data_IF_413672697370
#
_entry.id   IF_413672697370
#
_cell.length_a   1.000
_cell.length_b   1.000
_cell.length_c   1.000
_cell.angle_alpha   90.00
_cell.angle_beta   90.00
_cell.angle_gamma   90.00
#
_symmetry.space_group_name_H-M   'P 1'
#
loop_
_entity.id
_entity.type
_entity.pdbx_description
1 polymer ?
#
# COMPACT_ATOMS: atom_id res chain seq x y z
N UNK A 1 -34.49 -3.71 5.51
CA UNK A 1 -33.59 -5.06 5.81
C UNK A 1 -33.76 -6.05 6.21
N UNK A 2 -34.16 -7.21 5.50
CA UNK A 2 -34.58 -8.37 6.16
C UNK A 2 -34.09 -8.90 7.49
N UNK A 3 -33.10 -8.55 7.94
CA UNK A 3 -32.59 -8.50 9.22
C UNK A 3 -33.54 -8.03 10.39
N UNK A 4 -33.74 -6.83 10.34
CA UNK A 4 -34.21 -5.91 10.92
C UNK A 4 -36.03 -6.62 11.35
N UNK A 5 -36.37 -7.04 10.19
CA UNK A 5 -37.94 -8.02 9.99
C UNK A 5 -37.53 -9.65 11.22
N UNK A 6 -36.48 -10.24 10.86
CA UNK A 6 -36.01 -11.55 11.51
C UNK A 6 -36.28 -10.97 12.80
N UNK A 7 -35.40 -9.91 13.09
CA UNK A 7 -35.09 -9.78 14.45
C UNK A 7 -36.73 -9.42 15.36
N UNK A 8 -37.86 -8.37 14.50
CA UNK A 8 -38.71 -8.05 15.00
C UNK A 8 -39.28 -9.47 15.71
N UNK A 9 -39.74 -10.44 14.03
CA UNK A 9 -40.02 -11.79 14.66
C UNK A 9 -39.75 -12.82 15.57
N UNK A 10 -38.39 -12.55 16.10
CA UNK A 10 -38.32 -12.91 17.05
C UNK A 10 -38.39 -12.83 17.89
N UNK A 11 -38.48 -11.48 18.52
CA UNK A 11 -38.91 -10.66 19.58
C UNK A 11 -40.14 -10.95 20.00
N UNK A 12 -41.35 -10.98 18.73
CA UNK A 12 -42.88 -10.98 18.35
C UNK A 12 -42.79 -12.92 19.59
N UNK A 13 -42.19 -13.50 18.76
CA UNK A 13 -42.17 -15.13 19.13
C UNK A 13 -42.03 -15.11 20.75
N UNK A 14 -40.53 -14.52 20.93
CA UNK A 14 -40.24 -14.22 22.71
C UNK A 14 -41.53 -13.98 23.38
N UNK A 15 -42.26 -13.06 23.13
CA UNK A 15 -43.32 -12.07 23.89
C UNK A 15 -42.71 -10.85 24.40
N UNK A 16 -41.45 -10.19 23.93
CA UNK A 16 -40.98 -8.96 23.86
C UNK A 16 -41.78 -8.00 23.33
N UNK A 17 -41.66 -7.10 23.91
CA UNK A 17 -42.27 -5.73 22.83
C UNK A 17 -41.61 -5.44 21.68
N UNK A 18 -41.84 -5.02 20.33
CA UNK A 18 -41.18 -4.58 19.27
C UNK A 18 -40.07 -4.19 19.65
N UNK A 19 -38.14 -4.23 19.04
CA UNK A 19 -37.50 -3.07 19.17
C UNK A 19 -37.76 -1.97 18.54
N UNK A 20 -37.47 -0.73 19.23
CA UNK A 20 -37.74 0.65 18.97
C UNK A 20 -36.46 1.14 17.72
N UNK A 21 -36.86 1.03 16.99
CA UNK A 21 -35.23 1.39 15.36
C UNK A 21 -35.05 3.06 15.77
N UNK A 22 -33.47 3.26 16.03
CA UNK A 22 -33.39 4.32 15.82
C UNK A 22 -31.99 5.05 15.11
N UNK A 23 -31.63 6.47 14.66
CA UNK A 23 -30.45 6.28 13.77
C UNK A 23 -29.45 5.82 15.27
N UNK A 24 -28.38 5.34 14.43
CA UNK A 24 -27.00 5.13 15.30
C UNK A 24 -25.74 7.05 14.54
N UNK A 25 -25.86 7.31 16.07
CA UNK A 25 -24.65 7.74 15.80
C UNK A 25 -23.35 7.25 16.09
N UNK A 26 -22.33 7.70 15.46
CA UNK A 26 -21.12 6.93 15.36
C UNK A 26 -20.61 8.30 16.03
N UNK A 27 -19.13 7.83 16.84
CA UNK A 27 -17.21 8.64 16.88
C UNK A 27 -16.85 7.36 16.82
N UNK A 28 -15.73 7.91 16.01
CA UNK A 28 -14.61 7.06 15.03
C UNK A 28 -13.31 7.42 15.52
N UNK A 29 -12.50 6.90 16.77
CA UNK A 29 -11.38 7.34 16.86
C UNK A 29 -10.18 6.30 16.27
N UNK A 30 -9.33 6.83 15.53
CA UNK A 30 -7.88 6.11 15.61
C UNK A 30 -6.61 6.73 15.67
N UNK A 31 -5.55 6.08 16.27
CA UNK A 31 -4.55 6.99 16.88
C UNK A 31 -4.12 7.45 15.40
N UNK A 32 -4.10 6.68 14.37
CA UNK A 32 -3.01 7.01 12.84
C UNK A 32 -3.94 7.23 11.95
N UNK A 33 -3.49 8.68 11.86
CA UNK A 33 -3.80 9.55 10.46
C UNK A 33 -4.42 9.07 9.36
N UNK A 34 -3.57 7.80 8.91
CA UNK A 34 -3.93 6.95 8.10
C UNK A 34 -5.71 5.95 7.77
N UNK A 35 -5.16 5.89 9.15
CA UNK A 35 -6.52 4.81 9.61
C UNK A 35 -7.97 5.89 9.54
N UNK A 36 -7.92 6.74 9.91
CA UNK A 36 -8.74 8.05 10.19
C UNK A 36 -9.19 8.45 9.06
N UNK A 37 -8.21 8.66 7.84
CA UNK A 37 -8.48 9.14 6.64
C UNK A 37 -9.86 7.86 5.85
N UNK A 38 -8.85 6.82 6.03
CA UNK A 38 -9.55 5.77 5.64
C UNK A 38 -10.85 5.56 6.15
N UNK A 39 -11.34 6.10 7.72
CA UNK A 39 -12.40 5.72 8.41
C UNK A 39 -13.21 6.91 7.60
N UNK A 40 -12.86 8.10 7.26
CA UNK A 40 -13.05 9.10 6.91
C UNK A 40 -13.95 8.84 5.81
N UNK A 41 -12.96 8.90 4.91
CA UNK A 41 -13.54 8.09 3.11
C UNK A 41 -15.03 6.82 2.99
N UNK A 42 -14.75 6.02 4.28
CA UNK A 42 -16.00 5.29 4.82
C UNK A 42 -17.23 5.77 5.09
N UNK A 43 -16.89 6.50 6.11
CA UNK A 43 -18.46 6.95 6.49
C UNK A 43 -19.23 8.43 6.43
N UNK A 44 -18.04 9.27 5.51
CA UNK A 44 -18.16 10.77 5.25
C UNK A 44 -19.39 10.79 3.95
N UNK A 45 -20.49 11.13 3.89
CA UNK A 45 -21.49 11.05 2.57
C UNK A 45 -20.58 12.02 1.34
N UNK A 46 -20.88 11.81 0.05
CA UNK A 46 -19.98 12.34 -0.64
C UNK A 46 -20.70 12.17 -2.38
N UNK A 47 -20.68 12.78 -3.20
CA UNK A 47 -21.14 12.35 -4.72
C UNK A 47 -20.75 11.17 -5.34
N UNK A 48 -21.16 10.12 -5.42
CA UNK A 48 -20.49 9.11 -6.09
C UNK A 48 -20.30 8.99 -7.56
N UNK A 49 -21.33 9.82 -7.67
CA UNK A 49 -21.40 9.88 -9.60
C UNK A 49 -20.26 11.24 -9.82
N UNK A 50 -20.21 12.37 -8.97
CA UNK A 50 -18.99 13.52 -9.08
C UNK A 50 -17.72 12.51 -9.33
N UNK A 51 -17.49 11.69 -8.23
CA UNK A 51 -16.36 10.79 -7.75
C UNK A 51 -16.45 10.29 -9.08
N UNK A 52 -16.93 9.39 -9.69
CA UNK A 52 -16.50 8.20 -10.51
C UNK A 52 -16.23 8.96 -11.84
N UNK A 53 -16.75 10.39 -12.13
CA UNK A 53 -16.62 10.91 -13.62
C UNK A 53 -15.39 11.93 -13.26
N UNK A 54 -14.92 12.71 -11.92
CA UNK A 54 -13.57 12.71 -11.81
C UNK A 54 -12.56 11.73 -11.78
N UNK A 55 -12.52 10.66 -11.25
CA UNK A 55 -12.22 9.40 -11.10
C UNK A 55 -11.19 9.06 -12.82
N UNK A 56 -12.45 8.71 -13.51
CA UNK A 56 -12.05 8.72 -15.12
C UNK A 56 -11.31 9.92 -15.80
N UNK A 57 -11.47 10.81 -15.30
CA UNK A 57 -10.93 11.95 -15.76
C UNK A 57 -9.63 12.47 -15.65
N UNK A 58 -9.34 11.84 -13.78
CA UNK A 58 -8.02 11.90 -13.46
C UNK A 58 -7.21 10.56 -14.33
N UNK A 59 -7.65 9.59 -14.37
CA UNK A 59 -6.94 8.58 -15.29
C UNK A 59 -6.45 8.73 -16.52
N UNK A 60 -7.00 9.11 -16.89
CA UNK A 60 -7.27 9.82 -18.38
C UNK A 60 -6.04 10.93 -18.52
N UNK A 61 -6.53 11.81 -17.43
CA UNK A 61 -5.09 13.10 -17.36
C UNK A 61 -3.81 12.50 -17.27
N UNK A 62 -3.73 11.22 -16.34
CA UNK A 62 -2.45 10.43 -16.13
C UNK A 62 -1.60 10.11 -17.51
N UNK A 63 -2.56 9.54 -18.10
CA UNK A 63 -2.30 8.88 -19.67
C UNK A 63 -1.82 9.86 -20.29
N UNK A 64 -2.68 11.00 -20.40
CA UNK A 64 -2.13 11.67 -21.24
C UNK A 64 -0.68 12.33 -21.19
N UNK A 65 0.03 12.27 -19.50
CA UNK A 65 0.88 13.07 -18.87
C UNK A 65 1.69 11.73 -19.37
N UNK A 66 2.04 10.45 -18.48
CA UNK A 66 2.50 9.58 -18.83
C UNK A 66 2.58 8.20 -19.43
N UNK A 67 1.12 8.39 -20.64
CA UNK A 67 1.32 6.96 -21.13
C UNK A 67 2.32 6.74 -21.64
N UNK A 68 3.22 7.36 -22.56
CA UNK A 68 4.72 6.91 -23.21
C UNK A 68 5.17 5.98 -21.97
N UNK A 69 5.59 5.57 -20.82
CA UNK A 69 6.30 5.40 -19.93
C UNK A 69 5.93 3.77 -20.05
N UNK A 70 4.38 3.87 -20.40
CA UNK A 70 3.78 2.23 -19.89
C UNK A 70 3.47 1.98 -21.76
N UNK A 71 4.01 2.07 -22.82
CA UNK A 71 3.77 1.68 -23.94
C UNK A 71 4.92 0.70 -24.55
N UNK A 72 5.03 -0.01 -25.25
CA UNK A 72 5.79 -1.42 -25.99
C UNK A 72 5.47 -1.80 -27.50
N UNK A 73 6.64 -1.79 -28.35
CA UNK A 73 6.12 -2.57 -29.32
C UNK A 73 5.71 -4.03 -29.28
N UNK A 74 4.81 -4.55 -30.43
CA UNK A 74 4.05 -5.61 -30.39
C UNK A 74 5.15 -6.49 -31.23
N UNK A 75 4.70 -7.80 -31.20
CA UNK A 75 6.10 -8.93 -31.44
C UNK A 75 5.89 -8.55 -32.93
N UNK A 76 4.93 -7.81 -33.80
CA UNK A 76 4.65 -7.60 -35.34
C UNK A 76 5.84 -6.26 -35.79
N UNK A 77 6.40 -5.88 -34.49
CA UNK A 77 6.88 -4.78 -34.80
C UNK A 77 6.78 -3.42 -35.24
N UNK A 78 4.91 -2.97 -35.17
CA UNK A 78 4.30 -1.78 -35.53
C UNK A 78 3.15 -1.29 -34.75
N UNK A 79 2.95 -2.86 -33.69
CA UNK A 79 1.33 -2.44 -33.43
C UNK A 79 1.86 -2.08 -31.58
N UNK A 80 1.51 -1.02 -31.30
CA UNK A 80 1.84 -0.34 -29.46
C UNK A 80 0.60 -1.34 -28.74
N UNK A 81 1.61 -1.79 -27.86
CA UNK A 81 0.83 -2.31 -26.60
C UNK A 81 0.96 -1.48 -25.43
N UNK A 82 -0.31 -1.28 -24.33
CA UNK A 82 -0.14 -0.98 -22.82
C UNK A 82 0.32 -2.21 -22.06
N UNK A 83 1.96 -1.59 -21.41
CA UNK A 83 2.26 -2.26 -20.55
C UNK A 83 1.47 -2.21 -19.24
N UNK A 84 1.18 -3.66 -19.05
CA UNK A 84 0.11 -3.88 -17.18
C UNK A 84 1.35 -4.04 -16.71
N UNK A 85 1.85 -4.69 -16.52
CA UNK A 85 3.41 -4.81 -15.45
C UNK A 85 4.99 -5.08 -16.21
N UNK A 86 5.91 -4.69 -15.65
CA UNK A 86 7.32 -5.17 -15.67
C UNK A 86 7.72 -5.49 -14.61
N UNK A 87 8.53 -7.15 -15.04
CA UNK A 87 8.61 -7.66 -13.86
C UNK A 87 10.51 -7.14 -13.99
N UNK A 88 10.96 -6.99 -12.13
CA UNK A 88 12.21 -6.43 -12.34
C UNK A 88 12.66 -7.49 -11.44
N UNK A 89 14.10 -8.12 -11.86
CA UNK A 89 14.85 -8.94 -10.97
C UNK A 89 15.95 -8.56 -10.36
N UNK A 90 16.65 -8.65 -9.27
CA UNK A 90 17.51 -8.57 -8.67
C UNK A 90 18.73 -9.18 -9.81
N UNK A 91 19.79 -8.75 -9.50
CA UNK A 91 21.03 -8.87 -10.06
C UNK A 91 22.02 -9.43 -9.16
N UNK A 92 22.87 -10.84 -9.05
CA UNK A 92 23.76 -11.32 -8.32
C UNK A 92 25.28 -11.86 -9.30
N UNK A 93 25.77 -12.35 -8.28
CA UNK A 93 27.65 -11.91 -9.00
C UNK A 93 27.36 -13.72 -8.29
N UNK A 94 28.19 -14.60 -9.41
CA UNK A 94 28.44 -15.36 -9.20
C UNK A 94 29.56 -15.84 -7.58
N UNK A 95 29.80 -16.18 -7.26
CA UNK A 95 31.06 -16.78 -6.45
C UNK A 95 32.15 -17.00 -6.73
N UNK A 96 32.01 -18.05 -8.12
CA UNK A 96 33.06 -18.89 -8.59
C UNK A 96 33.84 -18.72 -9.81
N UNK A 97 32.67 -16.99 -10.52
CA UNK A 97 33.05 -16.81 -11.63
C UNK A 97 33.64 -15.38 -11.59
N UNK A 98 32.43 -14.70 -10.47
CA UNK A 98 32.09 -13.16 -10.56
C UNK A 98 30.59 -12.69 -11.71
N UNK A 99 30.77 -13.85 -12.37
CA UNK A 99 29.68 -13.47 -13.51
C UNK A 99 28.15 -12.55 -13.41
N UNK A 100 27.79 -12.08 -13.83
CA UNK A 100 26.32 -10.92 -13.49
C UNK A 100 25.27 -12.22 -13.78
N UNK A 101 24.34 -12.57 -12.80
CA UNK A 101 23.12 -13.11 -12.37
C UNK A 101 21.96 -12.79 -12.51
N UNK A 102 21.24 -12.95 -13.72
CA UNK A 102 19.97 -12.18 -13.43
C UNK A 102 19.01 -13.80 -12.84
N UNK A 103 18.81 -13.40 -11.42
CA UNK A 103 17.77 -14.43 -10.77
C UNK A 103 16.72 -14.82 -11.35
N UNK A 104 15.99 -13.94 -11.78
CA UNK A 104 14.63 -14.81 -12.61
C UNK A 104 14.77 -15.14 -13.55
N UNK A 105 15.80 -14.98 -15.04
CA UNK A 105 16.17 -15.52 -16.15
C UNK A 105 16.68 -16.88 -16.05
N UNK A 106 17.69 -16.83 -14.90
CA UNK A 106 18.03 -18.71 -14.45
C UNK A 106 17.32 -19.45 -13.88
N UNK A 107 16.83 -18.93 -13.04
CA UNK A 107 15.44 -19.98 -11.49
C UNK A 107 14.41 -20.13 -11.77
N UNK A 108 13.68 -19.18 -12.80
CA UNK A 108 12.19 -19.24 -13.02
C UNK A 108 12.62 -20.35 -13.83
N UNK A 109 11.40 -21.03 -13.87
CA UNK A 109 10.86 -22.46 -15.11
C UNK A 109 10.20 -21.78 -15.52
N UNK A 110 10.18 -21.75 -16.95
CA UNK A 110 9.20 -21.38 -18.08
C UNK A 110 8.01 -21.86 -17.52
N UNK A 111 8.43 -23.63 -18.46
CA UNK A 111 6.85 -24.60 -17.82
C UNK A 111 5.97 -24.50 -16.78
N UNK A 112 6.53 -24.45 -15.39
CA UNK A 112 6.06 -24.91 -14.59
C UNK A 112 5.86 -23.92 -13.50
N UNK A 113 6.47 -22.56 -14.03
CA UNK A 113 6.56 -21.35 -13.10
C UNK A 113 6.68 -21.71 -12.12
N UNK A 114 7.50 -22.25 -11.62
CA UNK A 114 7.83 -22.36 -9.71
C UNK A 114 9.80 -21.65 -10.33
N UNK A 115 10.31 -21.49 -9.09
CA UNK A 115 11.90 -20.99 -9.08
C UNK A 115 12.76 -22.54 -8.97
N UNK A 116 13.61 -22.91 -9.14
CA UNK A 116 14.18 -23.77 -9.30
C UNK A 116 15.09 -23.47 -8.21
N UNK A 117 15.37 -25.00 -6.64
CA UNK A 117 16.25 -24.33 -5.63
C UNK A 117 17.78 -24.28 -6.20
N UNK A 118 18.46 -24.79 -7.19
CA UNK A 118 19.24 -25.11 -7.94
C UNK A 118 19.12 -24.92 -9.36
N UNK A 119 20.26 -24.02 -9.61
CA UNK A 119 20.65 -24.23 -11.45
C UNK A 119 21.54 -23.52 -11.59
N UNK A 120 22.54 -23.77 -12.70
CA UNK A 120 24.14 -23.92 -13.23
C UNK A 120 23.64 -22.30 -13.42
N UNK A 121 25.57 -21.57 -13.84
CA UNK A 121 25.83 -20.58 -13.70
C UNK A 121 25.63 -20.13 -15.16
N UNK A 122 24.92 -19.11 -15.73
CA UNK A 122 25.24 -18.82 -17.28
C UNK A 122 26.37 -18.42 -17.82
N UNK A 123 27.40 -18.48 -17.22
CA UNK A 123 28.98 -17.71 -17.49
C UNK A 123 29.91 -19.28 -17.16
N UNK A 124 29.81 -19.94 -16.19
CA UNK A 124 30.59 -20.73 -16.09
C UNK A 124 30.16 -22.42 -15.52
N UNK A 125 28.91 -22.40 -15.33
CA UNK A 125 28.38 -23.60 -15.37
C UNK A 125 28.23 -24.09 -13.89
N UNK A 126 28.66 -23.78 -12.63
CA UNK A 126 29.09 -23.89 -11.69
C UNK A 126 27.52 -23.62 -11.16
N UNK A 127 26.98 -24.61 -10.15
CA UNK A 127 25.71 -24.80 -9.43
C UNK A 127 25.56 -23.89 -8.18
N UNK A 128 24.39 -23.10 -9.10
CA UNK A 128 23.80 -21.84 -7.59
C UNK A 128 23.07 -22.24 -7.16
N UNK A 129 22.35 -21.66 -5.78
CA UNK A 129 21.38 -21.47 -5.23
C UNK A 129 21.00 -20.02 -4.80
N UNK A 130 19.94 -19.52 -4.37
CA UNK A 130 19.82 -18.60 -4.01
C UNK A 130 20.95 -17.72 -3.06
N UNK A 131 21.16 -18.55 -1.91
CA UNK A 131 21.82 -18.47 -0.67
C UNK A 131 23.47 -18.34 -0.86
N UNK A 132 23.85 -18.79 -1.92
CA UNK A 132 25.08 -18.80 -2.91
C UNK A 132 25.52 -17.79 -3.46
N UNK A 133 24.61 -17.12 -4.05
CA UNK A 133 24.96 -15.54 -4.83
C UNK A 133 25.28 -14.51 -3.85
N UNK A 134 26.15 -13.66 -4.29
CA UNK A 134 26.68 -12.78 -3.64
C UNK A 134 25.75 -11.45 -4.13
N UNK A 135 24.98 -10.38 -3.19
CA UNK A 135 24.69 -9.22 -3.74
C UNK A 135 25.08 -8.70 -4.50
N UNK A 136 24.99 -8.32 -5.75
CA UNK A 136 25.19 -7.19 -6.69
C UNK A 136 24.80 -5.98 -6.52
N UNK A 137 25.51 -4.70 -5.74
CA UNK A 137 25.31 -3.12 -5.93
C UNK A 137 25.44 -2.59 -6.81
N UNK A 138 25.32 -1.26 -7.00
CA UNK A 138 24.98 -0.13 -8.19
C UNK A 138 24.87 1.05 -6.70
N UNK A 139 26.50 1.53 -7.14
CA UNK A 139 25.95 3.27 -7.02
C UNK A 139 25.06 4.42 -7.79
N UNK A 140 24.26 5.19 -7.04
CA UNK A 140 23.12 5.93 -7.88
C UNK A 140 23.23 6.99 -6.92
N UNK A 141 23.47 8.47 -7.72
CA UNK A 141 23.13 9.86 -7.29
C UNK A 141 21.57 9.77 -7.23
N UNK A 142 21.55 10.20 -6.01
CA UNK A 142 20.11 10.49 -5.69
C UNK A 142 19.79 11.99 -5.62
N UNK A 143 19.39 12.31 -6.33
CA UNK A 143 19.25 13.82 -7.33
C UNK A 143 18.56 14.66 -5.86
N UNK A 144 17.65 13.85 -5.71
CA UNK A 144 16.33 14.50 -4.39
C UNK A 144 17.23 14.62 -2.93
N UNK A 145 18.20 13.70 -2.99
CA UNK A 145 18.96 14.56 -1.48
C UNK A 145 20.26 15.15 -1.45
N UNK A 146 20.78 14.69 -2.66
CA UNK A 146 22.13 15.06 -2.97
C UNK A 146 23.52 13.94 -3.01
N UNK A 147 22.49 12.90 -2.03
CA UNK A 147 23.76 12.11 -1.90
C UNK A 147 23.47 10.93 -2.67
N UNK A 148 24.62 9.87 -2.48
CA UNK A 148 24.87 8.70 -3.20
C UNK A 148 24.42 7.34 -2.39
N UNK A 149 23.71 7.01 -3.11
CA UNK A 149 23.14 5.46 -2.55
C UNK A 149 23.64 4.50 -3.31
N UNK A 150 23.70 3.16 -2.44
CA UNK A 150 23.84 2.02 -2.50
C UNK A 150 22.61 0.92 -3.14
N UNK A 151 22.27 0.82 -3.96
CA UNK A 151 21.13 0.05 -3.98
C UNK A 151 21.35 -1.62 -4.76
N UNK A 152 20.85 -2.35 -4.09
CA UNK A 152 20.92 -3.63 -4.95
C UNK A 152 20.52 -2.63 -6.77
N UNK A 153 21.02 -4.17 -7.49
CA UNK A 153 21.31 -3.77 -9.16
C UNK A 153 20.14 -4.84 -9.37
N UNK A 154 19.38 -4.41 -10.42
CA UNK A 154 18.44 -4.65 -11.35
C UNK A 154 17.98 -4.26 -12.19
N UNK A 155 17.40 -5.36 -13.14
CA UNK A 155 17.16 -5.71 -14.72
C UNK A 155 15.69 -5.97 -14.97
N UNK A 156 15.15 -5.25 -15.70
CA UNK A 156 13.82 -5.51 -16.05
C UNK A 156 13.77 -6.63 -17.05
N UNK A 157 13.40 -8.36 -16.60
CA UNK A 157 13.31 -9.39 -17.09
C UNK A 157 12.41 -9.79 -18.13
N UNK A 158 11.00 -9.31 -17.54
CA UNK A 158 9.69 -9.84 -18.63
C UNK A 158 8.49 -8.66 -18.54
N UNK A 159 8.53 -8.04 -19.67
CA UNK A 159 7.28 -6.67 -19.99
C UNK A 159 5.76 -7.57 -20.05
N UNK A 160 4.47 -7.63 -19.47
CA UNK A 160 3.47 -8.11 -19.72
C UNK A 160 2.72 -6.98 -20.38
N UNK A 161 1.87 -6.41 -21.12
CA UNK A 161 1.38 -5.80 -22.02
C UNK A 161 0.39 -6.65 -22.63
N UNK A 162 -0.77 -5.62 -23.33
CA UNK A 162 -2.08 -5.57 -23.86
C UNK A 162 -2.19 -5.09 -25.11
N UNK A 163 -2.31 -5.72 -26.07
CA UNK A 163 -3.05 -5.21 -27.32
C UNK A 163 -4.12 -5.72 -27.72
N UNK A 164 -5.31 -4.63 -27.55
CA UNK A 164 -6.67 -4.89 -27.39
C UNK A 164 -7.19 -5.65 -26.27
N UNK A 165 -7.72 -6.68 -26.21
CA UNK A 165 -8.51 -7.63 -25.40
C UNK A 165 -7.31 -8.95 -24.92
N UNK A 166 -6.22 -8.73 -26.12
CA UNK A 166 -5.46 -9.91 -25.77
C UNK A 166 -4.11 -9.54 -24.58
N UNK A 167 -3.84 -10.65 -24.35
CA UNK A 167 -2.46 -10.25 -23.16
C UNK A 167 -1.16 -11.30 -23.68
N UNK A 168 0.09 -10.37 -23.68
CA UNK A 168 1.26 -10.83 -24.28
C UNK A 168 2.42 -10.77 -23.21
N UNK A 169 3.33 -11.66 -23.49
CA UNK A 169 4.80 -11.55 -22.49
C UNK A 169 5.67 -11.67 -23.38
N UNK A 170 6.77 -10.65 -23.35
CA UNK A 170 7.91 -10.62 -23.68
C UNK A 170 9.29 -10.22 -22.88
N UNK A 171 10.69 -10.78 -23.50
CA UNK A 171 11.83 -9.62 -22.65
C UNK A 171 12.34 -8.29 -23.24
N UNK A 172 12.03 -7.77 -22.40
CA UNK A 172 12.42 -6.07 -22.75
C UNK A 172 13.59 -5.91 -24.43
N UNK A 173 12.74 -4.88 -25.15
CA UNK A 173 13.49 -4.99 -26.51
C UNK A 173 15.10 -3.31 -26.12
N UNK A 174 15.66 -2.85 -27.09
CA UNK A 174 16.33 -2.28 -26.80
C UNK A 174 15.72 -0.67 -27.34
N UNK A 175 14.36 -0.83 -27.59
CA UNK A 175 13.13 0.22 -27.31
C UNK A 175 12.81 0.36 -25.79
N UNK A 176 12.74 -0.43 -25.09
CA UNK A 176 12.05 -0.41 -23.70
C UNK A 176 13.09 -0.18 -22.75
N UNK A 177 14.15 -0.38 -22.87
CA UNK A 177 15.77 -0.13 -22.16
C UNK A 177 15.85 1.02 -22.35
N UNK A 178 16.05 1.76 -23.45
CA UNK A 178 15.76 3.52 -24.07
C UNK A 178 14.73 4.34 -23.24
N UNK A 179 13.46 3.40 -23.03
CA UNK A 179 12.28 4.02 -22.79
C UNK A 179 12.77 4.32 -20.82
N UNK A 180 13.40 3.38 -20.45
CA UNK A 180 13.57 3.06 -19.26
C UNK A 180 14.84 4.21 -18.95
N UNK A 181 15.80 4.10 -19.44
CA UNK A 181 16.67 5.25 -19.28
C UNK A 181 16.56 6.43 -19.28
N UNK A 182 15.45 6.75 -20.18
CA UNK A 182 15.19 8.26 -20.38
C UNK A 182 13.84 8.44 -19.22
N UNK A 183 13.35 7.89 -18.32
CA UNK A 183 12.66 7.92 -17.53
C UNK A 183 13.57 8.06 -16.02
N UNK A 184 14.69 7.24 -15.81
CA UNK A 184 15.63 7.50 -15.15
C UNK A 184 16.51 8.32 -14.61
N UNK A 185 16.52 9.31 -15.72
CA UNK A 185 17.17 10.27 -15.85
C UNK A 185 16.21 11.68 -15.20
N UNK A 186 14.38 11.61 -15.37
CA UNK A 186 13.91 12.30 -14.89
C UNK A 186 13.60 12.74 -13.72
N UNK A 187 13.95 13.86 -13.30
CA UNK A 187 13.73 14.46 -11.91
C UNK A 187 12.79 14.21 -11.36
N UNK A 188 12.81 13.59 -9.73
CA UNK A 188 11.31 13.20 -9.08
C UNK A 188 10.50 14.34 -8.73
N UNK A 189 8.87 13.58 -9.05
CA UNK A 189 7.67 14.44 -8.75
C UNK A 189 7.85 15.23 -7.32
N UNK A 190 7.51 16.42 -7.26
CA UNK A 190 7.52 17.15 -6.36
C UNK A 190 6.99 16.51 -4.86
N UNK A 191 5.66 15.87 -5.48
CA UNK A 191 4.41 15.23 -4.63
C UNK A 191 4.94 14.15 -4.07
N UNK A 192 6.52 13.34 -4.93
CA UNK A 192 7.05 11.96 -3.85
C UNK A 192 7.66 12.60 -2.60
N UNK A 193 7.37 11.73 -1.48
CA UNK A 193 8.00 12.31 -0.71
C UNK A 193 9.17 11.70 -0.08
N UNK A 194 10.46 12.69 0.04
CA UNK A 194 11.57 12.51 0.25
C UNK A 194 12.03 12.35 1.56
N UNK A 195 11.08 11.61 2.80
CA UNK A 195 11.41 12.41 4.48
C UNK A 195 11.75 10.74 4.56
N UNK A 196 13.03 11.23 5.20
CA UNK A 196 13.93 9.46 5.66
C UNK A 196 13.17 9.05 6.97
N UNK A 197 13.45 7.67 6.59
CA UNK A 197 12.68 6.72 7.32
C UNK A 197 13.11 6.61 8.86
N UNK A 198 12.53 7.00 9.79
CA UNK A 198 13.05 7.17 11.34
C UNK A 198 13.48 5.73 11.53
N UNK A 199 14.20 5.41 12.63
CA UNK A 199 15.06 4.00 13.22
C UNK A 199 13.55 3.46 13.18
N UNK A 200 13.29 2.35 12.92
CA UNK A 200 12.19 1.46 13.56
C UNK A 200 12.14 -0.01 13.54
N UNK A 201 11.36 -0.82 13.94
CA UNK A 201 11.45 -2.37 14.07
C UNK A 201 10.77 -2.58 12.24
N UNK A 202 10.02 -2.39 12.16
CA UNK A 202 9.47 -2.48 10.63
C UNK A 202 11.12 -2.66 9.79
N UNK A 203 11.26 -1.75 9.94
CA UNK A 203 12.85 -1.17 8.90
C UNK A 203 13.94 -1.96 9.48
N UNK A 204 14.59 -1.49 10.39
CA UNK A 204 16.26 -2.08 10.93
C UNK A 204 16.04 -3.60 11.46
N UNK A 205 15.15 -3.75 12.02
CA UNK A 205 15.23 -4.88 12.99
C UNK A 205 14.54 -6.13 11.54
N UNK A 206 13.17 -6.03 11.47
CA UNK A 206 12.69 -7.27 10.62
C UNK A 206 12.93 -7.38 9.29
N UNK A 207 13.22 -6.08 8.58
CA UNK A 207 13.00 -6.11 7.28
C UNK A 207 14.23 -5.12 6.74
N UNK A 208 15.67 -5.07 7.01
CA UNK A 208 17.19 -4.74 6.65
C UNK A 208 16.58 -4.24 5.37
N UNK A 209 15.55 -3.02 5.56
CA UNK A 209 15.61 -1.32 4.68
C UNK A 209 17.19 -1.04 4.12
N UNK A 210 18.25 -1.23 4.81
CA UNK A 210 19.76 -0.85 4.63
C UNK A 210 20.02 -1.67 3.46
N UNK A 211 19.65 -3.03 3.67
CA UNK A 211 19.97 -3.67 2.05
C UNK A 211 19.22 -3.97 1.00
N UNK A 212 18.09 -3.31 1.05
CA UNK A 212 17.25 -2.87 -0.03
C UNK A 212 17.86 -0.91 -0.82
N UNK A 213 18.62 -0.53 0.16
CA UNK A 213 19.20 0.67 -0.03
C UNK A 213 17.86 1.74 0.29
N UNK A 214 17.05 1.29 1.14
CA UNK A 214 15.79 2.34 1.15
C UNK A 214 15.98 2.88 2.74
N UNK A 215 16.21 4.10 2.48
CA UNK A 215 16.67 5.03 3.80
C UNK A 215 15.05 6.08 4.05
N UNK A 216 14.91 6.60 2.68
CA UNK A 216 13.98 7.48 2.52
C UNK A 216 12.85 6.76 1.75
N UNK A 217 11.72 7.46 1.93
CA UNK A 217 10.53 7.21 1.14
C UNK A 217 10.74 6.82 -0.58
N UNK A 218 10.69 7.87 -1.37
CA UNK A 218 11.07 7.74 -2.16
C UNK A 218 11.43 6.55 -2.98
N UNK A 219 12.97 5.96 -2.80
CA UNK A 219 13.53 4.45 -3.06
C UNK A 219 12.55 3.38 -3.26
N UNK A 220 11.29 3.34 -1.88
CA UNK A 220 10.46 2.24 -2.78
C UNK A 220 9.51 1.90 -3.64
N UNK A 221 10.14 3.43 -4.61
CA UNK A 221 9.33 3.19 -5.82
C UNK A 221 10.39 3.37 -7.28
N UNK A 222 10.13 2.42 -8.33
CA UNK A 222 11.12 2.71 -9.24
C UNK A 222 10.66 3.99 -9.57
N UNK A 223 12.00 4.61 -10.61
CA UNK A 223 11.92 5.61 -11.11
C UNK A 223 10.10 6.02 -12.15
N UNK A 224 9.82 5.39 -12.94
CA UNK A 224 8.51 5.00 -13.64
C UNK A 224 7.23 5.05 -12.41
N UNK A 225 7.46 3.87 -11.72
CA UNK A 225 6.41 4.00 -10.66
C UNK A 225 6.14 5.32 -9.97
N UNK A 226 7.50 5.75 -9.57
CA UNK A 226 7.25 7.11 -8.66
C UNK A 226 6.84 8.63 -9.62
N UNK A 227 6.94 8.58 -10.95
CA UNK A 227 6.35 9.27 -11.80
C UNK A 227 5.12 9.12 -12.26
N UNK A 228 4.43 8.14 -11.87
CA UNK A 228 2.90 8.06 -11.67
C UNK A 228 2.29 7.86 -10.07
N UNK A 229 3.16 7.75 -9.30
CA UNK A 229 1.94 7.85 -8.39
C UNK A 229 2.51 9.64 -8.09
N UNK A 230 3.64 10.20 -8.39
CA UNK A 230 3.80 11.74 -8.13
C UNK A 230 2.32 12.52 -9.04
N UNK A 231 2.13 11.80 -9.82
CA UNK A 231 1.37 12.12 -11.27
C UNK A 231 -0.42 12.25 -10.94
N UNK A 232 -0.44 11.01 -10.62
CA UNK A 232 -1.84 10.49 -9.74
C UNK A 232 -2.12 11.83 -8.68
N UNK A 233 -1.09 11.50 -7.97
CA UNK A 233 -1.12 12.24 -6.28
C UNK A 233 -1.81 13.73 -6.74
N UNK A 234 -1.05 14.77 -7.34
CA UNK A 234 -0.75 16.01 -7.82
C UNK A 234 -2.54 16.22 -8.38
N UNK A 235 -2.73 15.63 -9.20
CA UNK A 235 -4.41 15.59 -9.61
C UNK A 235 -5.19 15.11 -8.77
N UNK A 236 -4.86 14.59 -7.90
CA UNK A 236 -6.56 14.31 -7.03
C UNK A 236 -6.24 15.41 -5.91
N UNK A 237 -5.39 15.96 -6.03
CA UNK A 237 -5.17 17.16 -4.45
C UNK A 237 -5.72 18.43 -5.75
N UNK A 238 -5.60 18.65 -6.66
CA UNK A 238 -5.60 19.33 -7.04
C UNK A 238 -6.99 19.79 -7.47
N UNK A 239 -8.12 18.32 -7.29
CA UNK A 239 -9.25 18.94 -7.48
C UNK A 239 -9.81 19.72 -6.55
N UNK A 240 -11.30 20.58 -7.19
CA UNK A 240 -11.61 21.63 -6.55
C UNK A 240 -12.46 21.70 -5.22
N UNK A 241 -13.57 20.67 -5.43
CA UNK A 241 -14.33 20.22 -4.65
C UNK A 241 -13.43 19.34 -3.24
N UNK A 242 -13.24 20.05 -2.05
CA UNK A 242 -12.68 19.22 -0.90
C UNK A 242 -13.10 17.96 -0.74
N UNK A 243 -14.29 17.17 -0.57
CA UNK A 243 -14.44 16.49 -0.54
C UNK A 243 -14.69 15.40 -1.61
N UNK A 244 -14.82 15.26 -2.72
CA UNK A 244 -14.29 14.89 -4.21
C UNK A 244 -12.68 14.37 -3.93
N UNK A 245 -12.02 15.47 -3.87
CA UNK A 245 -10.88 15.68 -3.61
C UNK A 245 -10.12 14.69 -2.68
N UNK A 246 -10.51 14.74 -1.46
CA UNK A 246 -10.39 13.80 0.05
C UNK A 246 -10.51 11.96 -1.01
N UNK A 247 -11.68 12.21 -1.37
CA UNK A 247 -12.01 10.26 -2.19
C UNK A 247 -11.67 10.23 -3.21
N UNK A 248 -11.07 11.07 -4.11
CA UNK A 248 -9.70 10.57 -4.77
C UNK A 248 -8.31 10.69 -4.79
N UNK A 249 -8.18 11.47 -2.95
CA UNK A 249 -6.59 11.52 -2.60
C UNK A 249 -7.33 9.22 -2.09
N UNK A 250 -8.38 9.17 -1.06
CA UNK A 250 -8.23 7.71 -0.89
C UNK A 250 -8.99 6.92 -2.23
N UNK A 251 -8.48 7.00 -2.76
CA UNK A 251 -9.01 6.36 -4.38
C UNK A 251 -6.90 5.90 -4.94
N UNK A 252 -6.63 6.89 -4.66
CA UNK A 252 -4.91 7.12 -5.42
C UNK A 252 -4.68 6.29 -4.23
N UNK A 253 -4.21 6.63 -2.88
CA UNK A 253 -3.75 5.99 -1.97
C UNK A 253 -3.48 4.13 -2.34
N UNK A 254 -4.55 3.67 -2.73
CA UNK A 254 -4.97 2.35 -2.87
C UNK A 254 -3.30 1.82 -4.00
N UNK A 255 -3.18 2.62 -4.62
CA UNK A 255 -1.76 2.29 -5.01
C UNK A 255 -0.59 2.60 -4.36
N UNK A 256 -0.28 2.87 -3.75
CA UNK A 256 1.24 2.88 -2.84
C UNK A 256 1.52 1.98 -2.82
N UNK A 257 1.11 0.90 -1.80
CA UNK A 257 1.55 -0.74 -1.79
C UNK A 257 1.95 -1.13 -2.54
N UNK A 258 1.38 -1.16 -3.89
CA UNK A 258 1.42 -2.20 -5.04
C UNK A 258 2.17 -1.24 -5.52
N UNK A 259 2.94 -0.08 -5.95
CA UNK A 259 3.39 0.64 -6.71
C UNK A 259 5.26 0.76 -5.88
N UNK A 260 5.16 -0.25 -4.90
CA UNK A 260 6.74 -0.23 -4.52
C UNK A 260 7.31 -1.47 -5.03
N UNK A 261 8.24 -1.43 -4.78
CA UNK A 261 9.22 -2.40 -4.46
C UNK A 261 8.67 -3.60 -3.38
N UNK A 262 8.09 -3.24 -2.72
CA UNK A 262 7.34 -4.22 -1.75
C UNK A 262 6.44 -5.13 -2.75
N UNK A 263 6.30 -5.26 -3.74
CA UNK A 263 5.12 -5.78 -4.73
C UNK A 263 5.50 -6.54 -5.01
N UNK A 264 5.64 -8.10 -4.37
CA UNK A 264 6.30 -8.89 -4.94
C UNK A 264 6.03 -10.15 -6.49
N UNK A 265 6.57 -10.22 -7.05
CA UNK A 265 6.33 -10.76 -8.45
C UNK A 265 5.56 -12.16 -7.98
N UNK A 266 4.71 -12.83 -8.03
CA UNK A 266 3.83 -14.04 -8.00
C UNK A 266 3.46 -14.44 -9.68
N UNK A 267 4.28 -15.29 -9.90
CA UNK A 267 4.44 -15.85 -11.43
C UNK A 267 2.83 -16.88 -11.75
N UNK A 268 2.38 -17.49 -10.57
CA UNK A 268 0.98 -18.15 -10.42
C UNK A 268 0.29 -17.65 -9.81
N UNK A 269 0.41 -16.01 -10.10
CA UNK A 269 -0.73 -15.41 -8.92
C UNK A 269 -1.83 -14.87 -9.96
N UNK A 270 -3.05 -14.71 -9.67
CA UNK A 270 -4.37 -14.60 -10.69
C UNK A 270 -4.14 -13.17 -11.29
N UNK A 271 -3.47 -11.82 -9.75
CA UNK A 271 -3.09 -10.62 -9.88
C UNK A 271 -1.45 -10.56 -9.64
N UNK A 272 -1.44 -9.40 -10.22
CA UNK A 272 0.14 -8.49 -9.44
C UNK A 272 0.19 -7.34 -8.48
N UNK A 273 -1.22 -7.39 -8.40
CA UNK A 273 -1.69 -6.25 -7.66
C UNK A 273 -1.86 -6.68 -6.19
N UNK A 274 -1.75 -6.05 -5.22
CA UNK A 274 -1.09 -5.93 -3.59
C UNK A 274 -0.59 -7.60 -3.25
N UNK A 275 0.86 -7.93 -3.94
CA UNK A 275 1.39 -9.21 -3.50
C UNK A 275 2.16 -8.60 -2.59
N UNK A 276 2.72 -7.59 -2.03
CA UNK A 276 3.54 -7.36 -0.96
C UNK A 276 3.07 -8.05 0.46
N UNK A 277 4.29 -8.83 0.99
CA UNK A 277 3.71 -8.92 2.29
C UNK A 277 3.00 -8.60 3.33
N UNK A 278 1.95 -8.89 4.62
CA UNK A 278 1.50 -8.23 5.18
C UNK A 278 2.40 -8.12 6.28
N UNK A 279 2.29 -6.65 7.13
CA UNK A 279 2.68 -6.71 8.45
C UNK A 279 4.28 -6.43 8.30
N UNK A 280 4.91 -6.59 7.09
CA UNK A 280 6.64 -5.92 7.07
C UNK A 280 7.00 -5.33 5.78
N UNK A 281 7.54 -4.44 5.93
CA UNK A 281 8.71 -3.94 4.55
C UNK A 281 9.24 -4.64 3.60
N UNK A 282 9.01 -5.92 3.44
CA UNK A 282 9.65 -7.29 3.00
C UNK A 282 10.20 -6.67 1.21
N UNK A 283 11.31 -6.43 0.50
CA UNK A 283 11.79 -5.78 -0.69
C UNK A 283 12.33 -7.48 -1.11
N UNK A 284 11.40 -7.87 -1.93
CA UNK A 284 11.89 -9.36 -2.40
C UNK A 284 12.31 -9.03 -3.85
N UNK A 285 13.46 -10.18 -4.46
CA UNK A 285 13.91 -10.07 -5.24
C UNK A 285 13.81 -10.26 -6.65
N UNK A 286 12.16 -10.30 -6.18
CA UNK A 286 11.76 -10.23 -7.78
C UNK A 286 10.48 -9.06 -7.42
N UNK A 287 10.61 -8.39 -8.09
CA UNK A 287 9.08 -7.10 -7.84
C UNK A 287 7.92 -7.00 -9.23
N UNK A 288 6.72 -7.04 -9.15
CA UNK A 288 5.85 -6.65 -10.78
C UNK A 288 5.86 -4.66 -10.35
N UNK A 289 6.48 -4.48 -11.01
CA UNK A 289 6.11 -2.89 -11.39
C UNK A 289 4.90 -2.74 -11.80
N UNK A 290 3.92 -2.85 -11.74
CA UNK A 290 2.44 -2.01 -12.24
C UNK A 290 2.22 -1.00 -12.11
N UNK A 291 1.57 -1.15 -13.73
CA UNK A 291 1.00 0.09 -14.20
C UNK A 291 -0.06 1.12 -13.56
N UNK A 292 -0.09 2.62 -13.60
CA UNK A 292 -1.30 2.59 -12.53
C UNK A 292 -2.81 2.27 -12.96
N UNK A 293 -3.08 1.94 -13.74
CA UNK A 293 -4.23 1.49 -14.90
C UNK A 293 -4.71 0.18 -14.58
N UNK A 294 -3.75 -0.88 -14.70
CA UNK A 294 -4.00 -2.24 -13.91
C UNK A 294 -4.26 -2.06 -12.64
N UNK A 295 -3.59 -0.98 -11.30
CA UNK A 295 -4.56 -1.53 -9.93
C UNK A 295 -5.10 -0.31 -10.23
N UNK A 296 -5.69 0.35 -10.63
CA UNK A 296 -6.94 1.32 -10.35
C UNK A 296 -8.11 1.79 -11.22
N UNK A 297 -7.92 0.91 -12.41
CA UNK A 297 -9.10 1.15 -13.49
C UNK A 297 -10.20 0.46 -12.74
N UNK A 298 -10.09 -1.50 -12.63
CA UNK A 298 -10.99 -2.05 -11.70
C UNK A 298 -11.20 -1.29 -10.41
N UNK A 299 -10.56 -0.93 -9.93
CA UNK A 299 -10.97 0.08 -8.34
C UNK A 299 -11.40 1.16 -8.75
N UNK A 300 -12.09 1.66 -9.74
CA UNK A 300 -12.73 2.86 -9.48
C UNK A 300 -14.27 2.51 -9.68
N UNK A 301 -13.85 1.38 -11.01
CA UNK A 301 -15.33 1.06 -10.76
C UNK A 301 -16.65 -0.05 -9.71
N UNK A 302 -14.98 -0.26 -9.21
CA UNK A 302 -15.57 -1.39 -7.54
C UNK A 302 -16.40 -0.57 -6.51
N UNK A 303 -14.95 0.93 -6.20
CA UNK A 303 -15.68 2.31 -5.28
C UNK A 303 -16.74 2.63 -5.53
N UNK A 304 -16.91 3.01 -6.66
CA UNK A 304 -18.61 3.24 -7.35
C UNK A 304 -19.32 2.71 -6.80
N UNK A 305 -19.79 1.30 -7.52
CA UNK A 305 -20.57 0.18 -7.26
C UNK A 305 -20.77 -0.36 -5.66
N UNK A 306 -19.87 -0.15 -4.62
CA UNK A 306 -20.03 -0.42 -3.52
C UNK A 306 -20.55 0.74 -2.57
N UNK A 307 -20.23 2.61 -2.96
CA UNK A 307 -20.57 3.63 -2.29
C UNK A 307 -22.10 3.91 -3.16
N UNK A 308 -22.81 3.49 -4.32
CA UNK A 308 -23.79 3.61 -4.88
C UNK A 308 -24.30 2.71 -3.82
N UNK A 309 -24.61 1.46 -3.84
CA UNK A 309 -25.08 0.24 -2.54
C UNK A 309 -24.84 0.22 -0.93
N UNK A 310 -24.08 1.25 -0.83
CA UNK A 310 -23.83 1.75 0.60
C UNK A 310 -23.80 3.15 0.88
N UNK A 311 -24.89 3.72 0.56
CA UNK A 311 -24.73 5.31 1.38
C UNK A 311 -24.53 5.72 2.46
N UNK A 312 -23.47 6.04 2.58
CA UNK A 312 -23.21 6.95 4.45
C UNK A 312 -24.52 7.78 4.86
N UNK A 313 -24.11 8.48 6.05
CA UNK A 313 -25.38 9.27 6.33
C UNK A 313 -24.24 10.16 7.25
N UNK A 314 -25.01 11.16 7.45
CA UNK A 314 -24.66 12.44 7.93
C UNK A 314 -24.75 12.22 9.76
N UNK A 315 -24.21 11.29 10.25
CA UNK A 315 -24.30 10.68 11.56
C UNK A 315 -23.15 10.31 12.16
N UNK A 316 -21.94 10.42 11.09
CA UNK A 316 -20.31 9.63 11.89
C UNK A 316 -19.48 11.30 12.21
N UNK A 317 -18.86 11.15 13.51
CA UNK A 317 -17.59 12.11 13.68
C UNK A 317 -16.60 11.19 13.47
N UNK A 318 -15.49 11.73 13.15
CA UNK A 318 -14.50 10.62 12.99
C UNK A 318 -13.57 11.40 13.31
N UNK A 319 -11.99 10.99 14.43
CA UNK A 319 -11.26 11.84 15.30
C UNK A 319 -10.11 11.34 14.79
N UNK A 320 -9.30 11.81 14.78
CA UNK A 320 -7.52 11.33 15.20
C UNK A 320 -6.98 11.96 16.35
N UNK A 321 -6.46 10.60 17.64
CA UNK A 321 -6.13 10.55 18.92
C UNK A 321 -6.00 9.22 19.59
N UNK A 322 -5.56 9.43 20.64
CA UNK A 322 -5.38 8.50 21.63
C UNK A 322 -6.94 7.85 22.23
N UNK A 323 -6.72 6.74 22.26
CA UNK A 323 -8.15 6.48 23.19
C UNK A 323 -7.50 6.73 24.60
N UNK A 324 -6.56 6.70 24.86
CA UNK A 324 -6.05 6.96 26.16
C UNK A 324 -6.57 8.80 27.19
N UNK A 325 -7.54 9.44 25.72
CA UNK A 325 -7.86 11.02 25.90
C UNK A 325 -8.59 11.10 24.84
N UNK A 326 -10.00 10.94 24.82
CA UNK A 326 -11.11 10.91 23.93
C UNK A 326 -11.89 12.52 24.24
N UNK A 327 -11.86 13.38 23.20
CA UNK A 327 -12.62 14.26 23.04
C UNK A 327 -13.81 14.53 23.53
N UNK A 328 -14.72 14.07 24.38
CA UNK A 328 -15.50 13.67 24.87
C UNK A 328 -15.83 13.68 26.31
N UNK A 329 -17.14 14.45 26.67
CA UNK A 329 -17.37 14.42 27.96
C UNK A 329 -17.86 13.07 28.52
N UNK A 330 -18.04 12.97 30.16
CA UNK A 330 -18.01 12.25 30.54
C UNK A 330 -19.67 11.75 30.81
N UNK A 331 -19.64 10.14 30.93
CA UNK A 331 -21.31 9.74 30.77
C UNK A 331 -21.75 10.00 29.14
N UNK A 332 -21.57 10.21 28.18
CA UNK A 332 -21.92 10.25 26.82
C UNK A 332 -22.04 9.56 26.32
N UNK A 333 -20.99 8.44 26.18
CA UNK A 333 -21.41 7.31 25.24
C UNK A 333 -21.99 6.19 25.70
N UNK A 334 -22.85 5.70 24.80
CA UNK A 334 -24.52 4.55 25.14
C UNK A 334 -23.78 3.16 25.00
N UNK A 335 -22.29 2.97 24.21
CA UNK A 335 -21.78 1.76 23.91
C UNK A 335 -20.57 1.72 23.34
N UNK A 336 -19.63 1.29 23.61
CA UNK A 336 -18.27 1.34 23.06
C UNK A 336 -17.99 0.16 22.56
N UNK A 337 -17.44 0.13 21.26
CA UNK A 337 -16.46 -1.30 20.54
C UNK A 337 -15.22 -0.93 20.21
N UNK A 338 -14.24 -2.04 20.49
CA UNK A 338 -13.01 -1.43 20.30
C UNK A 338 -12.41 -2.55 19.96
N UNK A 339 -11.11 -2.46 19.39
CA UNK A 339 -10.51 -3.92 18.92
C UNK A 339 -8.77 -3.57 19.07
N UNK A 340 -8.36 -3.91 20.55
CA UNK A 340 -7.25 -3.35 20.88
C UNK A 340 -6.34 -4.21 20.18
N UNK A 341 -4.85 -3.37 20.18
CA UNK A 341 -3.53 -4.19 19.34
C UNK A 341 -3.42 -5.30 20.26
N UNK A 342 -2.60 -6.14 19.64
CA UNK A 342 -2.24 -7.61 20.56
C UNK A 342 -0.59 -7.78 20.84
N UNK A 343 0.00 -6.89 22.09
CA UNK A 343 1.28 -7.32 22.11
C UNK A 343 2.05 -6.26 21.47
N UNK A 344 3.08 -7.56 21.03
CA UNK A 344 4.10 -7.31 19.49
C UNK A 344 3.81 -7.77 18.51
N UNK A 345 2.54 -8.33 18.13
CA UNK A 345 2.02 -8.51 16.78
C UNK A 345 1.87 -7.66 15.67
N UNK A 346 1.42 -6.88 15.57
CA UNK A 346 1.54 -5.56 14.63
C UNK A 346 2.13 -4.56 14.95
N UNK A 347 3.07 -3.57 14.29
CA UNK A 347 3.58 -2.56 14.53
C UNK A 347 3.04 -1.36 13.97
N UNK A 348 1.94 -0.80 13.88
CA UNK A 348 1.09 -0.04 13.00
C UNK A 348 1.70 1.02 12.66
N UNK A 349 1.97 1.94 13.85
CA UNK A 349 2.76 3.16 13.92
C UNK A 349 3.83 3.39 12.57
N UNK A 350 4.63 2.17 12.62
CA UNK A 350 5.73 1.48 11.70
C UNK A 350 5.31 1.69 10.16
N UNK A 351 3.85 0.62 9.70
CA UNK A 351 3.50 0.23 8.89
C UNK A 351 2.80 1.81 8.22
N UNK A 352 2.34 2.19 8.69
CA UNK A 352 1.78 3.66 8.61
C UNK A 352 2.56 4.39 7.60
N UNK A 353 3.83 4.41 8.29
CA UNK A 353 4.86 5.64 7.98
C UNK A 353 4.81 5.87 6.11
N UNK A 354 4.70 4.68 5.54
CA UNK A 354 4.70 4.57 4.35
C UNK A 354 3.55 5.53 3.63
N UNK A 355 2.74 5.13 3.91
CA UNK A 355 1.11 5.77 3.40
C UNK A 355 1.44 7.44 4.03
N UNK A 356 1.17 7.00 5.02
CA UNK A 356 1.39 8.58 6.15
C UNK A 356 2.53 9.91 5.68
N UNK A 357 3.66 8.88 4.97
CA UNK A 357 4.46 10.44 4.71
C UNK A 357 3.54 11.12 3.44
N UNK A 358 2.95 10.30 2.24
CA UNK A 358 2.10 11.19 1.31
C UNK A 358 1.54 11.65 2.11
N UNK A 359 0.87 11.84 2.96
CA UNK A 359 -0.06 13.36 3.86
C UNK A 359 0.39 13.84 4.67
N UNK A 360 1.98 13.79 4.58
CA UNK A 360 2.48 14.89 5.22
C UNK A 360 2.15 14.98 6.91
N UNK A 361 1.61 14.06 7.45
CA UNK A 361 1.32 13.92 8.91
C UNK A 361 1.56 12.43 9.51
N UNK A 362 2.50 11.82 10.10
CA UNK A 362 2.54 10.64 10.66
C UNK A 362 2.06 10.82 12.54
N UNK A 363 1.68 9.46 12.46
CA UNK A 363 1.39 9.02 13.93
C UNK A 363 2.12 9.08 15.06
N UNK A 364 1.96 9.27 16.06
CA UNK A 364 2.91 9.76 17.36
C UNK A 364 2.53 8.90 17.79
N UNK A 365 3.75 7.31 17.89
CA UNK A 365 3.73 6.35 17.85
C UNK A 365 3.86 6.03 19.70
N UNK A 366 4.49 7.29 19.86
CA UNK A 366 4.33 6.97 22.09
C UNK A 366 3.36 6.69 23.05
N UNK A 367 1.91 6.90 22.30
CA UNK A 367 0.55 6.27 23.18
C UNK A 367 0.17 5.12 22.37
N UNK A 368 0.86 4.71 21.09
CA UNK A 368 0.60 3.40 20.53
C UNK A 368 0.34 2.10 21.49
N UNK A 369 -1.08 1.56 21.88
CA UNK A 369 -0.66 0.08 22.75
C UNK A 369 -0.34 -0.82 22.51
N UNK A 370 1.14 -1.31 22.30
CA UNK A 370 2.09 -2.06 21.49
C UNK A 370 3.46 -2.38 22.62
N UNK A 371 3.60 -3.68 22.76
CA UNK A 371 4.94 -4.13 22.77
C UNK A 371 6.22 -3.86 21.38
N UNK A 372 6.91 -3.04 22.12
CA UNK A 372 8.49 -2.49 20.75
C UNK A 372 9.58 -2.41 21.68
N UNK A 373 10.31 -3.24 21.61
CA UNK A 373 11.55 -3.33 22.20
C UNK A 373 12.22 -2.42 21.55
N UNK A 374 12.02 -1.82 20.40
CA UNK A 374 13.23 -0.83 19.54
C UNK A 374 12.76 0.51 20.00
N UNK A 375 11.47 1.05 20.34
CA UNK A 375 10.89 1.81 21.21
C UNK A 375 10.92 2.14 22.44
N UNK A 376 11.51 0.86 23.50
CA UNK A 376 11.35 0.76 24.88
C UNK A 376 10.29 0.70 25.48
N UNK A 377 9.07 0.48 24.80
CA UNK A 377 7.95 -0.62 25.35
C UNK A 377 8.17 -1.46 25.79
N UNK A 378 8.16 -2.02 26.73
CA UNK A 378 8.20 -3.87 27.27
C UNK A 378 6.10 -3.84 27.99
N UNK A 379 6.44 -5.00 28.27
CA UNK A 379 4.74 -5.53 28.83
C UNK A 379 4.15 -4.61 29.97
N UNK A 380 5.38 -3.60 31.09
CA UNK A 380 4.26 -2.75 31.95
C UNK A 380 3.69 -1.91 30.94
N UNK A 381 4.40 -1.10 29.93
CA UNK A 381 4.16 -0.08 29.09
C UNK A 381 3.12 -0.54 28.74
N UNK A 382 2.97 -1.60 27.90
CA UNK A 382 1.88 -2.08 27.34
C UNK A 382 0.55 -2.31 28.09
N UNK A 383 0.46 -2.64 29.23
CA UNK A 383 -0.47 -2.71 30.60
C UNK A 383 -0.63 -1.98 31.05
N UNK A 384 -0.19 -0.39 31.11
CA UNK A 384 -0.21 1.08 31.63
C UNK A 384 -0.96 1.96 30.19
N UNK A 385 -0.42 1.51 28.98
CA UNK A 385 -1.33 2.15 28.01
C UNK A 385 -2.42 1.87 27.96
N UNK A 386 -2.93 0.35 27.49
CA UNK A 386 -4.37 -0.77 27.49
C UNK A 386 -4.96 -0.09 28.95
N UNK A 387 -4.09 0.25 30.39
CA UNK A 387 -5.32 0.31 31.59
C UNK A 387 -6.02 1.96 31.36
N UNK A 388 -5.06 3.09 30.61
CA UNK A 388 -5.81 4.54 30.32
C UNK A 388 -6.66 4.35 29.50
N UNK A 389 -6.29 3.68 28.44
CA UNK A 389 -7.65 3.25 27.33
C UNK A 389 -8.99 2.64 28.02
N UNK A 390 -8.88 2.07 28.92
CA UNK A 390 -9.80 1.56 29.37
C UNK A 390 -10.11 2.46 30.45
N UNK A 391 -9.87 2.91 31.62
CA UNK A 391 -10.19 3.88 32.46
C UNK A 391 -10.82 5.25 31.21
N UNK A 392 -10.26 5.61 30.58
CA UNK A 392 -10.99 6.64 29.21
C UNK A 392 -12.19 6.27 28.76
N UNK A 393 -12.04 5.10 28.46
CA UNK A 393 -13.64 4.61 28.24
C UNK A 393 -14.80 4.29 29.21
N UNK A 394 -13.99 3.51 30.54
CA UNK A 394 -15.47 4.00 31.75
C UNK A 394 -15.57 5.29 32.09
N UNK A 395 -14.54 6.20 31.85
CA UNK A 395 -15.24 7.78 32.06
C UNK A 395 -16.18 8.16 30.57
N UNK A 396 -16.17 8.04 29.51
CA UNK A 396 -16.66 8.03 28.76
C UNK A 396 -18.58 7.79 28.39
N UNK A 397 -18.62 6.45 29.37
CA UNK A 397 -18.96 5.26 28.77
C UNK A 397 -20.55 5.88 29.95
N UNK A 398 -21.60 5.69 29.59
CA UNK A 398 -23.05 6.05 30.50
C UNK A 398 -23.08 4.82 31.22
N UNK A 399 -23.06 5.12 32.94
CA UNK A 399 -23.23 4.10 33.73
C UNK A 399 -24.75 3.01 33.29
N UNK A 400 -24.11 1.56 33.40
CA UNK A 400 -25.02 0.51 33.35
C UNK A 400 -24.77 0.51 31.67
N UNK A 401 -23.88 0.88 30.91
CA UNK A 401 -24.11 0.47 29.35
C UNK A 401 -22.80 -0.42 29.08
N UNK A 402 -22.54 -0.85 28.09
CA UNK A 402 -21.47 -2.15 28.29
C UNK A 402 -20.52 -1.38 27.05
N UNK A 403 -19.88 -1.94 27.09
CA UNK A 403 -18.96 -2.19 25.88
C UNK A 403 -17.88 -3.50 25.37
N UNK A 404 -17.80 -3.42 24.17
CA UNK A 404 -17.06 -5.12 23.62
C UNK A 404 -15.88 -4.57 23.11
N UNK A 405 -14.79 -5.58 23.65
CA UNK A 405 -13.35 -5.50 23.64
C UNK A 405 -13.14 -6.77 23.34
#
# INVERSE_FOLDING_TARGET
SSYRHELELTWKKEGRAAPKWGARRAVLNDLSPAATFIGANYNIPFDVDAFTKAGKQLLKAVEQDIGWMYETLHSDGKTKGRIEYTVWSQLYSCPDCAGEVNFTAEALDGESKRIRDTFPCPHCGAELTKTRLERLYTTQADLSTGLSIQVPKRAASVIVYSVGKARYEKKPSEDDLDIIQRIEALHLPPEVPTIEIPPMHMTHERARMDYAGITHIHPFFLPRAAQAMGALWAKAQAHPDPRIRSFLVFFVEQAIWTGTLLNRYRPTGFSQVNQYLTGVYYVASQHAECSPWYILDGKLDRLAKTFQAFKSAPNVAVTTGTAAKLPLSDDTVDYIFTDPPFGENIYYADLNFLVEAWHGVTTDAKPEAIIDKFKKKALPEYQHLMQRCFAEYHRVLKPGRWMTV
#
